data_IF_143259618409
#
_entry.id   IF_143259618409
#
_cell.length_a   1.000
_cell.length_b   1.000
_cell.length_c   1.000
_cell.angle_alpha   90.00
_cell.angle_beta   90.00
_cell.angle_gamma   90.00
#
_symmetry.space_group_name_H-M   'P 1'
#
loop_
_entity.id
_entity.type
_entity.pdbx_description
1 polymer ?
#
# COMPACT_ATOMS: atom_id res chain seq x y z
N UNK A 1 -29.23 9.69 -53.93
CA UNK A 1 -28.35 8.31 -54.21
C UNK A 1 -27.36 8.27 -53.05
N UNK A 2 -27.24 8.11 -51.94
CA UNK A 2 -26.66 8.09 -50.93
C UNK A 2 -27.02 7.75 -50.15
N UNK A 3 -27.70 6.11 -50.15
CA UNK A 3 -27.85 5.19 -48.90
C UNK A 3 -26.66 4.15 -48.58
N UNK A 4 -26.10 3.57 -47.78
CA UNK A 4 -25.35 2.33 -47.45
C UNK A 4 -25.84 1.20 -47.83
N UNK A 5 -25.59 0.66 -49.02
CA UNK A 5 -25.75 -0.90 -49.99
C UNK A 5 -25.58 -1.86 -48.95
N UNK A 6 -26.38 -2.04 -47.64
CA UNK A 6 -26.05 -3.79 -47.05
C UNK A 6 -26.22 -4.87 -47.96
N UNK A 7 -25.02 -5.17 -48.58
CA UNK A 7 -25.27 -6.62 -49.27
C UNK A 7 -25.36 -7.67 -48.25
N UNK A 8 -26.33 -8.73 -48.48
CA UNK A 8 -26.36 -10.27 -47.95
C UNK A 8 -27.36 -10.04 -46.59
N UNK A 9 -28.57 -9.39 -46.57
CA UNK A 9 -29.81 -9.78 -45.76
C UNK A 9 -31.27 -9.72 -47.03
N UNK A 10 -30.31 -11.05 -47.17
CA UNK A 10 -31.81 -12.23 -48.11
C UNK A 10 -32.87 -12.18 -46.85
N UNK A 11 -33.77 -11.33 -46.65
CA UNK A 11 -35.01 -11.44 -46.03
C UNK A 11 -35.60 -12.72 -46.41
N UNK A 12 -36.26 -13.69 -45.95
CA UNK A 12 -37.32 -14.83 -46.02
C UNK A 12 -38.14 -15.31 -45.03
N UNK A 13 -38.97 -15.94 -45.60
CA UNK A 13 -40.01 -16.56 -43.99
C UNK A 13 -39.54 -16.70 -43.17
N UNK A 14 -38.08 -17.36 -43.22
CA UNK A 14 -37.21 -18.14 -42.22
C UNK A 14 -36.27 -16.98 -41.43
N UNK A 15 -35.92 -15.65 -42.51
CA UNK A 15 -35.33 -15.04 -41.60
C UNK A 15 -35.54 -13.50 -42.02
N UNK A 16 -36.93 -13.57 -41.38
CA UNK A 16 -37.70 -11.85 -41.37
C UNK A 16 -36.95 -10.74 -40.87
N UNK A 17 -36.95 -9.72 -41.61
CA UNK A 17 -36.38 -8.21 -41.12
C UNK A 17 -36.38 -8.32 -39.59
N UNK A 18 -35.81 -7.96 -39.15
CA UNK A 18 -34.99 -7.62 -38.37
C UNK A 18 -36.14 -5.96 -37.17
N UNK A 19 -35.50 -5.41 -38.51
CA UNK A 19 -36.65 -3.67 -38.18
C UNK A 19 -37.65 -4.21 -38.52
N UNK A 20 -39.24 -3.63 -37.73
CA UNK A 20 -40.24 -3.85 -37.84
C UNK A 20 -40.79 -2.46 -37.56
N UNK A 21 -42.33 -2.56 -37.79
CA UNK A 21 -43.13 -1.32 -37.01
C UNK A 21 -43.20 -1.50 -35.37
N UNK A 22 -42.37 -2.18 -34.90
CA UNK A 22 -42.35 -2.51 -32.88
C UNK A 22 -41.08 -1.48 -32.83
N UNK A 23 -40.00 -1.31 -33.84
CA UNK A 23 -39.06 -1.36 -33.53
C UNK A 23 -38.20 -0.37 -34.88
N UNK A 24 -39.14 0.72 -35.67
CA UNK A 24 -38.71 0.96 -36.61
C UNK A 24 -37.69 1.96 -36.73
N UNK A 25 -37.13 2.87 -35.51
CA UNK A 25 -36.76 3.67 -35.11
C UNK A 25 -34.73 3.38 -35.45
N UNK A 26 -34.41 1.77 -35.37
CA UNK A 26 -33.26 1.11 -35.55
C UNK A 26 -32.93 0.46 -36.45
N UNK A 27 -31.51 0.65 -36.07
CA UNK A 27 -30.55 0.10 -37.50
C UNK A 27 -29.59 -1.26 -36.93
N UNK A 28 -29.77 -1.54 -38.06
CA UNK A 28 -28.85 -2.74 -37.55
C UNK A 28 -28.01 -3.79 -38.38
N UNK A 29 -27.05 -3.92 -38.15
CA UNK A 29 -26.09 -5.01 -39.37
C UNK A 29 -25.71 -5.83 -38.56
N UNK A 30 -26.40 -7.16 -39.14
CA UNK A 30 -26.24 -8.34 -38.21
C UNK A 30 -25.85 -9.24 -38.88
N UNK A 31 -24.69 -10.40 -38.53
CA UNK A 31 -24.21 -11.45 -39.10
C UNK A 31 -24.68 -12.55 -38.85
N UNK A 32 -25.29 -14.22 -39.67
CA UNK A 32 -25.78 -15.12 -38.92
C UNK A 32 -25.28 -15.53 -37.74
N UNK A 33 -24.06 -15.22 -36.94
CA UNK A 33 -23.40 -15.72 -35.75
C UNK A 33 -23.64 -14.34 -35.06
N UNK A 34 -24.53 -14.11 -34.81
CA UNK A 34 -25.36 -12.71 -34.40
C UNK A 34 -24.43 -11.77 -33.67
N UNK A 35 -23.17 -11.87 -34.48
CA UNK A 35 -22.20 -10.22 -34.48
C UNK A 35 -23.48 -8.91 -34.90
N UNK A 36 -23.11 -8.61 -33.93
CA UNK A 36 -24.22 -6.69 -34.50
C UNK A 36 -23.62 -5.23 -34.00
N UNK A 37 -23.70 -4.54 -34.84
CA UNK A 37 -23.45 -3.20 -34.99
C UNK A 37 -25.20 -2.68 -35.01
N UNK A 38 -25.79 -2.43 -33.86
CA UNK A 38 -27.18 -1.43 -34.00
C UNK A 38 -27.05 -0.30 -33.56
N UNK A 39 -27.74 0.69 -34.15
CA UNK A 39 -28.14 2.05 -33.67
C UNK A 39 -29.74 2.13 -33.63
N UNK A 40 -29.83 2.72 -32.42
CA UNK A 40 -31.54 3.25 -32.87
C UNK A 40 -31.22 5.03 -31.96
N UNK A 41 -32.07 5.36 -33.33
CA UNK A 41 -32.68 6.63 -33.51
C UNK A 41 -33.64 6.93 -32.58
N UNK A 42 -34.54 6.53 -31.60
CA UNK A 42 -35.63 7.28 -30.75
C UNK A 42 -34.97 8.20 -29.99
N UNK A 43 -35.47 9.26 -30.09
CA UNK A 43 -35.22 10.49 -29.29
C UNK A 43 -35.32 10.48 -28.19
N UNK A 44 -34.44 11.18 -27.34
CA UNK A 44 -34.24 10.90 -26.15
C UNK A 44 -33.72 9.82 -25.85
N UNK A 45 -33.51 8.52 -26.33
CA UNK A 45 -33.13 7.15 -25.87
C UNK A 45 -32.47 6.82 -27.12
N UNK A 46 -31.02 7.07 -27.55
CA UNK A 46 -30.33 6.74 -28.86
C UNK A 46 -29.29 6.25 -28.19
N UNK A 47 -29.23 5.29 -28.33
CA UNK A 47 -28.11 4.15 -28.45
C UNK A 47 -27.51 3.46 -29.29
N UNK A 48 -26.19 3.45 -29.34
CA UNK A 48 -24.71 2.30 -29.91
C UNK A 48 -24.53 0.91 -29.65
N UNK A 49 -24.77 -0.31 -29.78
CA UNK A 49 -24.11 -0.98 -29.55
C UNK A 49 -23.69 -2.27 -30.45
N UNK A 50 -22.05 -2.61 -30.17
CA UNK A 50 -21.15 -3.63 -30.79
C UNK A 50 -21.32 -4.64 -29.80
N UNK A 51 -21.73 -5.86 -30.52
CA UNK A 51 -22.09 -7.12 -29.86
C UNK A 51 -21.25 -8.50 -30.71
N UNK A 52 -20.35 -9.12 -29.49
CA UNK A 52 -20.41 -10.64 -30.54
C UNK A 52 -21.21 -11.73 -29.29
N UNK A 53 -21.83 -12.81 -29.27
CA UNK A 53 -21.83 -14.02 -28.63
C UNK A 53 -20.79 -14.60 -28.03
N UNK A 54 -19.10 -14.71 -28.17
CA UNK A 54 -18.68 -15.20 -27.82
C UNK A 54 -18.16 -14.57 -26.36
N UNK A 55 -17.77 -14.86 -25.58
CA UNK A 55 -17.28 -14.60 -24.14
C UNK A 55 -18.46 -13.75 -23.48
N UNK A 56 -19.53 -14.58 -23.52
CA UNK A 56 -20.93 -14.75 -23.03
C UNK A 56 -21.75 -13.26 -23.28
N UNK A 57 -21.75 -12.89 -24.59
CA UNK A 57 -21.60 -11.18 -25.13
C UNK A 57 -20.56 -10.82 -25.03
N UNK A 58 -19.62 -10.91 -25.18
CA UNK A 58 -18.63 -9.08 -25.40
C UNK A 58 -18.97 -8.08 -25.78
N UNK A 59 -19.65 -6.78 -25.24
CA UNK A 59 -20.02 -5.31 -26.65
C UNK A 59 -19.46 -4.54 -25.57
N UNK A 60 -19.38 -4.00 -26.71
CA UNK A 60 -19.50 -2.02 -25.87
C UNK A 60 -21.31 -1.91 -26.84
N UNK A 61 -21.59 -0.84 -25.45
CA UNK A 61 -22.69 0.10 -25.49
C UNK A 61 -22.33 1.51 -24.90
N UNK A 62 -23.56 1.97 -25.91
CA UNK A 62 -23.48 3.93 -25.55
C UNK A 62 -24.97 4.11 -25.70
N UNK A 63 -24.78 5.12 -24.91
CA UNK A 63 -26.12 5.73 -25.02
C UNK A 63 -26.96 5.41 -23.78
N UNK A 64 -28.23 4.95 -24.36
CA UNK A 64 -29.61 4.56 -23.36
C UNK A 64 -29.25 2.90 -23.46
N UNK A 65 -28.67 2.39 -22.83
CA UNK A 65 -28.43 1.00 -22.18
C UNK A 65 -30.01 0.32 -21.86
N UNK A 66 -30.39 -0.44 -22.86
CA UNK A 66 -31.63 -1.84 -23.18
C UNK A 66 -31.16 -3.38 -23.12
N UNK A 67 -32.32 -3.41 -22.42
CA UNK A 67 -31.88 -5.13 -22.34
C UNK A 67 -32.80 -5.83 -23.56
N UNK A 68 -32.74 -6.97 -23.28
CA UNK A 68 -33.32 -8.00 -24.66
C UNK A 68 -35.13 -8.52 -24.50
N UNK A 69 -35.65 -7.78 -23.33
CA UNK A 69 -36.85 -8.19 -23.05
C UNK A 69 -37.86 -7.18 -24.03
N UNK A 70 -38.84 -7.66 -24.76
CA UNK A 70 -39.92 -7.40 -25.71
C UNK A 70 -41.05 -6.96 -25.11
N UNK A 71 -42.15 -5.81 -25.25
CA UNK A 71 -41.35 -4.42 -26.18
C UNK A 71 -40.45 -4.09 -25.28
N UNK A 72 -39.34 -3.45 -25.62
CA UNK A 72 -38.52 -3.00 -24.85
C UNK A 72 -38.36 -2.12 -24.05
N UNK A 73 -38.70 -2.55 -22.35
CA UNK A 73 -39.58 -1.40 -21.91
C UNK A 73 -38.52 -0.99 -20.87
N UNK A 74 -37.45 -1.43 -20.22
CA UNK A 74 -36.70 -1.01 -19.13
C UNK A 74 -35.13 -1.41 -19.60
N UNK A 75 -34.68 0.34 -19.46
CA UNK A 75 -33.59 0.97 -19.52
C UNK A 75 -33.13 -0.35 -18.41
N UNK A 76 -31.60 -0.57 -18.28
CA UNK A 76 -30.80 -1.45 -17.90
C UNK A 76 -29.52 -0.68 -17.54
N UNK A 77 -29.60 0.77 -18.34
CA UNK A 77 -28.39 1.67 -17.30
C UNK A 77 -28.25 2.65 -18.67
N UNK A 78 -27.45 3.72 -18.30
CA UNK A 78 -27.14 5.09 -19.11
C UNK A 78 -25.48 5.57 -19.32
N UNK A 79 -25.01 5.82 -20.34
CA UNK A 79 -23.40 6.20 -20.28
C UNK A 79 -23.30 5.00 -21.34
N UNK A 80 -21.78 4.56 -20.67
CA UNK A 80 -21.12 3.63 -21.68
C UNK A 80 -20.96 1.79 -20.89
N UNK A 81 -21.58 1.34 -21.69
CA UNK A 81 -20.74 -0.61 -20.63
C UNK A 81 -19.31 -0.75 -21.86
N UNK A 82 -18.21 -1.35 -21.44
CA UNK A 82 -17.64 -2.47 -22.14
C UNK A 82 -18.09 -3.70 -21.10
N UNK A 83 -18.18 -4.73 -21.86
CA UNK A 83 -18.72 -5.85 -20.79
C UNK A 83 -18.54 -7.35 -21.71
N UNK A 84 -17.40 -8.56 -20.66
CA UNK A 84 -17.59 -9.50 -21.38
C UNK A 84 -17.82 -10.80 -20.59
N UNK A 85 -17.82 -11.99 -20.19
CA UNK A 85 -18.16 -13.31 -19.22
C UNK A 85 -16.34 -13.43 -19.85
N UNK A 86 -15.89 -13.36 -20.05
CA UNK A 86 -14.53 -13.88 -20.42
C UNK A 86 -13.05 -12.44 -19.86
N UNK A 87 -12.10 -12.66 -20.22
CA UNK A 87 -10.93 -11.18 -19.65
C UNK A 87 -11.25 -10.30 -20.86
N UNK A 88 -10.80 -8.80 -19.38
CA UNK A 88 -11.02 -7.70 -20.21
C UNK A 88 -9.75 -6.86 -19.92
N UNK A 89 -8.75 -6.45 -20.91
CA UNK A 89 -8.12 -5.67 -20.98
C UNK A 89 -7.97 -4.22 -21.50
N UNK A 90 -7.56 -3.23 -20.98
CA UNK A 90 -7.34 -1.76 -21.54
C UNK A 90 -5.48 -1.41 -21.34
N UNK A 91 -5.26 -1.21 -22.67
CA UNK A 91 -3.75 -1.12 -22.80
C UNK A 91 -3.97 0.20 -23.54
N UNK A 92 -2.99 1.34 -22.61
CA UNK A 92 -2.35 2.40 -23.49
C UNK A 92 -1.01 2.85 -22.92
N UNK A 93 -0.15 2.74 -24.30
CA UNK A 93 1.60 2.33 -24.05
C UNK A 93 1.46 4.24 -23.01
N UNK A 94 0.97 5.09 -23.15
CA UNK A 94 1.62 6.69 -22.61
C UNK A 94 0.66 6.44 -21.65
N UNK A 95 0.24 6.23 -21.02
CA UNK A 95 -0.69 5.87 -20.10
C UNK A 95 -2.09 5.70 -19.92
N UNK A 96 -2.65 5.88 -18.61
CA UNK A 96 -4.16 5.57 -18.79
C UNK A 96 -4.75 6.59 -17.72
N UNK A 97 -5.64 7.31 -17.81
CA UNK A 97 -6.30 8.14 -17.24
C UNK A 97 -8.05 8.23 -16.78
N UNK A 98 -8.29 7.70 -15.89
CA UNK A 98 -9.46 7.12 -15.71
C UNK A 98 -10.19 8.57 -14.56
N UNK A 99 -11.42 8.99 -14.71
CA UNK A 99 -11.70 10.09 -14.52
C UNK A 99 -13.43 9.90 -14.22
N UNK A 100 -13.66 10.46 -12.90
CA UNK A 100 -15.26 10.95 -12.55
C UNK A 100 -15.77 12.13 -12.97
N UNK A 101 -14.44 13.04 -13.18
CA UNK A 101 -14.83 14.52 -13.42
C UNK A 101 -15.36 14.50 -14.82
N UNK A 102 -16.50 15.61 -14.70
CA UNK A 102 -17.57 15.81 -15.72
C UNK A 102 -17.39 16.63 -16.67
N UNK A 103 -16.88 16.71 -18.00
CA UNK A 103 -16.34 17.26 -18.84
C UNK A 103 -17.89 17.50 -19.87
N UNK A 104 -18.27 18.15 -19.96
CA UNK A 104 -19.35 18.82 -20.85
C UNK A 104 -19.34 18.32 -22.21
N UNK A 105 -20.05 17.79 -22.89
CA UNK A 105 -19.90 17.53 -24.60
C UNK A 105 -18.91 17.30 -25.03
N UNK A 106 -17.68 17.01 -24.24
CA UNK A 106 -16.30 16.43 -24.91
C UNK A 106 -16.01 17.93 -25.44
N UNK A 107 -16.18 19.29 -25.08
CA UNK A 107 -15.76 20.38 -25.01
C UNK A 107 -14.23 20.47 -24.83
N UNK A 108 -13.18 19.70 -24.14
CA UNK A 108 -12.08 20.30 -23.74
C UNK A 108 -11.38 18.53 -24.42
N UNK A 109 -10.09 18.56 -24.26
CA UNK A 109 -8.89 17.82 -24.42
C UNK A 109 -9.09 16.17 -23.86
N UNK A 110 -8.95 15.70 -24.65
CA UNK A 110 -9.10 13.99 -23.99
C UNK A 110 -8.71 13.38 -22.02
N UNK A 111 -7.42 14.33 -22.37
CA UNK A 111 -6.91 14.77 -21.26
C UNK A 111 -6.94 15.61 -20.04
N UNK A 112 -8.23 16.40 -20.00
CA UNK A 112 -8.45 17.60 -19.62
C UNK A 112 -8.35 16.81 -17.93
N UNK A 113 -7.34 16.98 -17.02
CA UNK A 113 -7.03 16.76 -16.33
C UNK A 113 -6.69 17.05 -14.75
N UNK A 114 -7.13 18.43 -14.98
CA UNK A 114 -7.02 20.24 -13.79
C UNK A 114 -7.43 19.61 -12.65
N UNK A 115 -8.62 18.91 -12.24
CA UNK A 115 -8.94 18.84 -11.10
C UNK A 115 -8.35 17.94 -10.73
N UNK A 116 -7.71 16.77 -10.98
CA UNK A 116 -6.96 15.79 -10.28
C UNK A 116 -5.20 16.48 -10.22
N UNK A 117 -4.88 17.18 -10.97
CA UNK A 117 -3.59 18.06 -10.80
C UNK A 117 -3.83 18.54 -9.83
N UNK A 118 -4.88 19.38 -9.31
CA UNK A 118 -5.63 20.53 -7.99
C UNK A 118 -5.65 19.35 -6.74
N UNK A 119 -6.34 18.38 -6.92
CA UNK A 119 -6.16 17.46 -5.79
C UNK A 119 -4.41 16.67 -5.83
N UNK A 120 -3.89 16.08 -6.28
CA UNK A 120 -2.13 16.59 -5.92
C UNK A 120 -1.45 17.57 -5.64
N UNK A 121 -1.69 18.73 -6.00
CA UNK A 121 -1.03 19.74 -5.28
C UNK A 121 -1.23 20.48 -3.78
N UNK A 122 -2.86 19.99 -3.65
CA UNK A 122 -2.70 20.14 -2.53
C UNK A 122 -2.41 18.80 -1.48
N UNK A 123 -2.21 17.59 -2.10
CA UNK A 123 -1.89 16.75 -1.22
C UNK A 123 -0.13 17.42 -0.63
N UNK A 124 0.37 17.57 -1.98
CA UNK A 124 1.50 18.25 -1.58
C UNK A 124 2.21 19.40 -0.77
N UNK A 125 1.22 20.66 -0.86
CA UNK A 125 1.57 21.79 0.05
C UNK A 125 0.82 21.24 1.45
N UNK A 126 0.00 20.04 1.32
CA UNK A 126 -0.01 19.25 3.32
C UNK A 126 0.65 18.63 3.75
N UNK A 127 1.58 17.71 2.44
CA UNK A 127 2.92 17.28 3.21
C UNK A 127 3.90 18.37 3.68
N UNK A 128 3.94 19.02 2.79
CA UNK A 128 5.12 20.30 2.72
C UNK A 128 5.22 20.86 4.43
N UNK A 129 3.67 21.11 4.77
CA UNK A 129 3.38 21.49 5.98
C UNK A 129 3.69 20.83 7.26
N UNK A 130 3.41 19.26 7.06
CA UNK A 130 3.55 18.64 7.19
C UNK A 130 5.15 18.17 8.10
N UNK A 131 6.03 18.51 6.73
CA UNK A 131 7.74 18.12 6.70
C UNK A 131 8.12 19.78 7.89
N UNK A 132 7.55 20.33 7.39
CA UNK A 132 8.18 21.63 8.28
C UNK A 132 7.96 21.50 9.97
N UNK A 133 6.64 21.01 10.25
CA UNK A 133 6.74 20.66 11.79
C UNK A 133 7.65 19.86 12.23
N UNK A 134 7.68 18.41 11.59
CA UNK A 134 8.13 17.55 12.08
C UNK A 134 9.72 17.31 11.79
N UNK A 135 10.23 18.66 10.80
CA UNK A 135 11.95 18.92 10.89
C UNK A 135 12.03 19.56 12.29
N UNK A 136 11.52 20.14 13.00
CA UNK A 136 12.04 20.59 14.00
C UNK A 136 11.85 19.65 15.45
N UNK A 137 11.16 18.80 15.59
CA UNK A 137 11.03 17.57 16.10
C UNK A 137 12.08 16.78 15.86
N UNK A 138 13.18 16.73 14.74
CA UNK A 138 13.76 15.57 14.57
C UNK A 138 13.59 14.56 13.52
N UNK A 139 12.11 14.65 13.46
CA UNK A 139 11.30 13.24 12.96
C UNK A 139 12.22 13.39 11.52
N UNK A 140 12.33 11.84 10.91
CA UNK A 140 12.61 11.44 9.56
C UNK A 140 11.66 11.93 8.97
N UNK A 141 10.78 11.70 7.85
CA UNK A 141 10.11 12.90 6.93
C UNK A 141 10.08 12.16 5.28
N UNK A 142 8.54 12.27 4.70
CA UNK A 142 8.37 11.53 3.65
C UNK A 142 9.62 12.17 2.83
N UNK A 143 9.63 11.39 1.24
CA UNK A 143 10.28 12.02 0.10
C UNK A 143 9.72 12.70 -0.25
N UNK A 144 9.79 14.11 -0.28
CA UNK A 144 8.73 15.03 -0.84
C UNK A 144 9.28 15.31 -2.39
N UNK A 145 11.01 14.81 -2.71
CA UNK A 145 11.51 15.22 -4.25
C UNK A 145 11.07 13.80 -5.08
N UNK A 146 10.73 12.68 -4.23
CA UNK A 146 9.92 11.65 -4.89
C UNK A 146 8.20 12.11 -5.67
N UNK A 147 7.83 12.50 -4.39
CA UNK A 147 6.32 12.72 -4.50
C UNK A 147 6.18 13.84 -5.72
N UNK A 148 7.57 15.01 -5.88
CA UNK A 148 7.20 16.13 -6.34
C UNK A 148 7.51 15.29 -8.21
N UNK A 149 8.39 14.94 -8.00
CA UNK A 149 8.92 14.09 -9.90
C UNK A 149 7.68 13.12 -9.93
N UNK A 150 6.63 12.25 -8.85
CA UNK A 150 5.81 11.42 -9.69
C UNK A 150 4.65 12.87 -10.18
N UNK A 151 4.55 13.45 -10.18
CA UNK A 151 3.16 14.74 -9.88
C UNK A 151 3.92 15.77 -11.29
N UNK A 152 5.02 15.75 -11.75
CA UNK A 152 5.51 16.78 -12.41
C UNK A 152 5.95 16.23 -13.80
N UNK A 153 6.64 15.36 -13.75
CA UNK A 153 7.34 14.80 -14.59
C UNK A 153 6.49 13.06 -14.95
N UNK A 154 5.57 12.57 -14.41
CA UNK A 154 5.12 11.52 -14.81
C UNK A 154 3.59 11.14 -14.78
N UNK A 155 2.61 11.95 -13.88
CA UNK A 155 1.15 12.06 -14.14
C UNK A 155 0.99 13.41 -14.35
N UNK A 156 1.23 14.71 -14.76
CA UNK A 156 0.80 15.43 -15.41
C UNK A 156 0.81 15.10 -17.14
N UNK A 157 -0.37 15.69 -17.52
CA UNK A 157 -0.85 15.11 -18.91
C UNK A 157 0.27 13.50 -19.63
N UNK A 158 -0.09 12.69 -18.33
CA UNK A 158 0.74 11.03 -18.55
C UNK A 158 1.83 11.64 -19.33
N UNK A 159 2.89 12.06 -18.89
CA UNK A 159 4.65 12.48 -19.79
C UNK A 159 4.94 11.08 -19.41
N UNK A 160 4.61 10.13 -19.17
CA UNK A 160 5.01 8.54 -18.92
C UNK A 160 4.02 7.99 -18.81
N UNK A 161 4.44 6.26 -18.91
CA UNK A 161 3.29 5.50 -18.80
C UNK A 161 2.86 5.24 -17.55
N UNK A 162 1.85 6.24 -17.15
CA UNK A 162 1.23 5.90 -15.63
C UNK A 162 -0.49 6.01 -15.57
N UNK A 163 -1.21 5.57 -14.21
CA UNK A 163 -2.00 5.27 -13.96
C UNK A 163 -2.40 6.39 -13.30
N UNK A 164 -3.58 7.24 -14.11
CA UNK A 164 -4.26 8.48 -13.15
C UNK A 164 -5.85 7.79 -12.78
N UNK A 165 -6.18 7.95 -10.98
CA UNK A 165 -7.48 7.83 -11.15
C UNK A 165 -7.87 9.28 -10.29
N UNK A 166 -9.01 9.79 -10.66
CA UNK A 166 -9.72 10.46 -10.12
C UNK A 166 -10.94 10.68 -9.78
N UNK A 167 -11.59 11.39 -9.27
CA UNK A 167 -13.09 11.51 -8.69
C UNK A 167 -13.22 12.48 -7.64
N UNK A 168 -14.28 13.79 -7.67
CA UNK A 168 -14.43 14.58 -6.95
C UNK A 168 -15.66 14.00 -5.49
N UNK A 169 -16.09 12.60 -5.63
CA UNK A 169 -16.52 12.33 -4.96
C UNK A 169 -16.35 10.98 -4.22
N UNK A 170 -15.14 10.52 -4.24
CA UNK A 170 -14.30 9.72 -3.63
C UNK A 170 -14.11 8.26 -4.33
N UNK A 171 -13.09 7.60 -3.89
CA UNK A 171 -12.97 6.24 -4.36
C UNK A 171 -12.75 5.33 -3.35
N UNK A 172 -13.02 4.29 -3.86
CA UNK A 172 -13.31 2.90 -2.83
C UNK A 172 -12.26 1.59 -3.61
N UNK A 173 -11.92 0.96 -3.12
CA UNK A 173 -11.02 -0.42 -3.65
C UNK A 173 -11.79 -1.45 -2.52
N UNK A 174 -12.43 -2.71 -3.25
CA UNK A 174 -12.88 -3.47 -2.18
C UNK A 174 -12.63 -4.76 -3.13
N UNK A 175 -12.72 -5.61 -1.78
CA UNK A 175 -12.42 -6.81 -2.44
C UNK A 175 -13.25 -7.93 -1.46
N UNK A 176 -13.24 -9.20 -1.52
CA UNK A 176 -13.84 -10.32 -0.58
C UNK A 176 -12.51 -11.23 -0.25
N UNK A 177 -11.00 -11.14 -0.77
CA UNK A 177 -10.11 -11.62 -0.73
C UNK A 177 -8.92 -10.81 0.13
N UNK A 178 -8.16 -10.96 -0.93
CA UNK A 178 -7.04 -9.92 -0.57
C UNK A 178 -6.78 -8.25 -1.54
N UNK A 179 -6.06 -7.06 -0.96
CA UNK A 179 -5.66 -6.07 -1.71
C UNK A 179 -4.22 -6.36 -1.55
N UNK A 180 -4.10 -5.84 -2.66
CA UNK A 180 -1.88 -5.83 -2.39
C UNK A 180 -1.80 -4.25 -3.12
N UNK A 181 -0.94 -3.52 -2.22
CA UNK A 181 -0.34 -2.21 -2.50
C UNK A 181 1.51 -2.96 -2.86
N UNK A 182 1.95 -2.85 -3.95
CA UNK A 182 3.18 -2.91 -4.22
C UNK A 182 3.86 -1.95 -4.82
N UNK A 183 4.82 -1.17 -4.60
CA UNK A 183 6.44 0.24 -5.05
C UNK A 183 7.43 -0.71 -5.36
N UNK A 184 7.97 -0.12 -6.35
CA UNK A 184 9.60 -0.45 -6.01
C UNK A 184 10.40 0.59 -5.34
N UNK A 185 9.97 1.55 -5.14
CA UNK A 185 10.23 2.84 -4.87
C UNK A 185 9.36 3.26 -3.21
N UNK A 186 8.07 3.97 -3.46
CA UNK A 186 7.46 4.38 -2.47
C UNK A 186 5.83 4.56 -2.32
N UNK A 187 5.19 4.27 -1.20
CA UNK A 187 3.92 4.39 -1.34
C UNK A 187 3.35 5.09 -0.16
N UNK A 188 2.59 6.09 -0.80
CA UNK A 188 2.68 7.65 -0.49
C UNK A 188 1.32 7.49 -0.86
N UNK A 189 0.81 8.02 0.88
CA UNK A 189 -0.98 7.80 1.54
C UNK A 189 -0.73 9.55 2.21
N UNK A 190 -1.53 10.23 1.74
CA UNK A 190 -2.28 11.64 2.45
C UNK A 190 -3.40 11.91 2.32
N UNK A 191 -3.73 12.23 3.26
CA UNK A 191 -4.84 12.70 3.68
C UNK A 191 -5.27 13.99 4.35
N UNK A 192 -6.33 15.08 3.95
CA UNK A 192 -6.63 16.30 4.43
C UNK A 192 -7.06 16.48 5.75
N UNK A 193 -7.75 14.90 6.11
CA UNK A 193 -8.54 14.50 7.57
C UNK A 193 -7.60 13.78 8.36
N UNK A 194 -8.07 12.29 8.31
CA UNK A 194 -7.87 11.45 8.89
C UNK A 194 -7.36 9.77 8.19
N UNK A 195 -6.24 9.74 8.89
CA UNK A 195 -6.29 7.93 7.96
C UNK A 195 -6.33 7.02 9.12
N UNK A 196 -7.71 6.34 8.22
CA UNK A 196 -7.84 5.47 9.53
C UNK A 196 -7.54 3.59 8.86
N UNK A 197 -6.78 3.05 10.00
CA UNK A 197 -6.44 1.59 9.60
C UNK A 197 -7.57 0.92 10.94
N UNK A 198 -8.50 0.20 10.00
CA UNK A 198 -9.30 -0.84 11.38
C UNK A 198 -8.97 -2.64 10.76
N UNK A 199 -8.22 -2.80 11.84
CA UNK A 199 -8.00 -4.14 11.06
C UNK A 199 -8.47 -5.34 12.39
N UNK A 200 -9.01 -6.43 11.83
CA UNK A 200 -9.81 -7.21 12.82
C UNK A 200 -8.87 -8.10 13.67
N UNK A 201 -7.82 -8.79 13.22
CA UNK A 201 -6.69 -9.28 13.88
C UNK A 201 -6.03 -9.04 14.10
N UNK A 202 -4.91 -8.94 13.35
CA UNK A 202 -3.44 -8.42 13.38
C UNK A 202 -2.92 -7.04 12.17
N UNK A 203 -2.60 -5.98 13.26
CA UNK A 203 -2.25 -5.03 12.27
C UNK A 203 -0.16 -5.42 12.63
N UNK A 204 0.46 -4.97 11.37
CA UNK A 204 2.11 -5.59 11.74
C UNK A 204 2.72 -4.56 10.94
N UNK A 205 4.02 -3.64 11.03
CA UNK A 205 4.64 -3.22 10.62
C UNK A 205 5.89 -3.85 10.80
N UNK A 206 6.91 -3.38 9.59
CA UNK A 206 8.16 -3.99 9.66
C UNK A 206 8.99 -2.86 8.59
N UNK A 207 9.81 -2.69 9.24
CA UNK A 207 10.97 -1.58 8.11
C UNK A 207 11.93 -2.32 8.71
N UNK A 208 13.18 -2.48 6.96
CA UNK A 208 13.89 -2.63 7.18
C UNK A 208 15.23 -1.52 7.78
N UNK A 209 14.73 -0.31 7.84
CA UNK A 209 16.20 1.34 8.55
C UNK A 209 14.46 1.60 9.94
N UNK A 210 13.67 2.09 9.73
CA UNK A 210 13.73 2.94 11.27
C UNK A 210 11.66 2.91 10.43
N UNK A 211 11.44 2.75 11.86
CA UNK A 211 10.02 3.39 11.77
C UNK A 211 9.54 5.12 13.11
N UNK A 212 9.17 5.45 12.08
CA UNK A 212 9.28 7.13 12.21
C UNK A 212 7.74 7.76 12.57
N UNK A 213 7.12 8.26 14.13
CA UNK A 213 5.71 8.22 14.18
C UNK A 213 6.00 9.43 14.83
N UNK A 214 5.54 10.40 14.02
CA UNK A 214 5.06 11.91 15.31
C UNK A 214 3.82 12.46 14.83
N UNK A 215 3.59 13.14 15.97
CA UNK A 215 2.03 14.24 15.93
C UNK A 215 2.41 15.15 16.92
N UNK A 216 1.88 16.25 16.14
CA UNK A 216 2.55 17.85 16.13
C UNK A 216 1.56 18.40 17.32
N UNK A 217 0.36 17.98 17.43
CA UNK A 217 -0.94 18.78 18.13
C UNK A 217 -1.32 17.62 19.52
N UNK A 218 -1.54 16.67 19.44
CA UNK A 218 -2.82 16.06 20.69
C UNK A 218 -1.90 14.98 20.95
N UNK A 219 -0.84 14.86 20.94
CA UNK A 219 0.12 13.26 20.91
C UNK A 219 -0.09 12.11 20.30
N UNK A 220 0.61 10.93 20.87
CA UNK A 220 0.51 9.99 20.72
C UNK A 220 -0.60 8.93 21.87
N UNK A 221 -1.24 8.03 21.31
CA UNK A 221 -1.51 7.21 22.46
C UNK A 221 -1.46 5.62 21.91
N UNK A 222 -0.67 4.99 22.79
CA UNK A 222 -0.74 3.59 22.77
C UNK A 222 -1.27 2.96 23.79
N UNK A 223 -2.43 1.99 23.55
CA UNK A 223 -3.10 1.14 24.49
C UNK A 223 -3.14 -0.05 24.12
N UNK A 224 -3.12 -1.20 25.12
CA UNK A 224 -3.44 -2.45 24.82
C UNK A 224 -4.83 -2.62 25.99
N UNK A 225 -5.74 -2.73 25.47
CA UNK A 225 -6.78 -3.08 26.65
C UNK A 225 -6.73 -4.39 27.51
N UNK A 226 -5.76 -5.75 26.54
CA UNK A 226 -5.39 -6.75 27.17
C UNK A 226 -4.36 -7.40 26.38
N UNK A 227 -3.36 -8.43 27.00
CA UNK A 227 -2.19 -8.67 26.77
C UNK A 227 -1.14 -7.95 27.30
N UNK A 228 0.20 -8.42 27.01
CA UNK A 228 1.49 -7.31 27.31
C UNK A 228 1.54 -6.20 26.04
N UNK A 229 2.52 -5.21 26.80
CA UNK A 229 3.16 -4.38 25.97
C UNK A 229 4.42 -4.54 26.11
N UNK A 230 4.94 -4.34 24.98
CA UNK A 230 6.48 -4.98 24.67
C UNK A 230 7.16 -3.49 24.16
N UNK A 231 8.13 -3.00 24.73
CA UNK A 231 8.98 -2.06 23.73
C UNK A 231 10.21 -2.19 24.29
N UNK A 232 11.20 -2.31 22.72
CA UNK A 232 12.23 -3.09 23.28
C UNK A 232 13.23 -2.13 22.34
N UNK A 233 14.59 -2.21 22.59
CA UNK A 233 15.85 -1.41 21.94
C UNK A 233 16.67 -2.71 21.86
N UNK A 234 16.77 -3.90 20.89
CA UNK A 234 17.33 -4.87 21.19
C UNK A 234 19.06 -4.68 20.42
N UNK A 235 19.28 -3.77 20.17
CA UNK A 235 20.76 -3.84 19.89
C UNK A 235 21.35 -2.55 20.00
N UNK A 236 20.53 -1.34 20.58
CA UNK A 236 20.91 -0.01 20.76
C UNK A 236 20.07 0.36 22.03
N UNK A 237 20.65 1.88 22.36
CA UNK A 237 20.14 2.91 23.32
C UNK A 237 18.51 2.37 23.11
N UNK A 238 17.60 2.94 24.80
CA UNK A 238 16.76 3.41 24.55
C UNK A 238 16.01 4.85 25.22
N UNK A 239 15.71 6.10 24.00
CA UNK A 239 15.46 6.86 25.23
C UNK A 239 13.79 7.24 25.24
N UNK A 240 13.71 7.90 26.56
CA UNK A 240 12.26 8.17 26.74
C UNK A 240 12.81 9.98 27.91
N UNK A 241 12.19 10.94 26.93
CA UNK A 241 12.09 12.37 27.62
C UNK A 241 10.78 12.60 27.13
N UNK A 242 10.67 13.76 28.54
CA UNK A 242 9.04 14.71 28.46
C UNK A 242 9.77 15.97 28.64
N UNK A 243 9.38 16.87 28.36
CA UNK A 243 9.49 18.28 29.05
C UNK A 243 8.85 18.86 30.17
N UNK A 244 7.98 17.62 30.65
CA UNK A 244 6.91 18.06 31.58
C UNK A 244 7.04 16.13 32.37
N UNK A 245 6.21 15.92 33.41
CA UNK A 245 6.51 14.88 34.33
C UNK A 245 6.58 13.76 33.18
N UNK A 246 7.60 12.71 33.53
CA UNK A 246 7.73 11.24 33.61
C UNK A 246 7.02 10.52 34.41
N UNK A 247 5.37 9.59 34.32
CA UNK A 247 4.77 9.13 35.37
C UNK A 247 5.07 7.53 34.77
N UNK A 248 5.91 6.30 35.74
CA UNK A 248 5.94 5.15 35.55
C UNK A 248 4.73 4.32 36.59
N UNK A 249 3.94 4.09 36.71
CA UNK A 249 2.74 3.26 37.71
C UNK A 249 2.48 1.74 37.46
N UNK A 250 2.86 1.06 38.11
CA UNK A 250 1.92 -0.42 37.97
C UNK A 250 1.06 -0.71 39.15
N UNK A 251 -0.12 -0.46 38.84
CA UNK A 251 -1.52 -0.56 39.83
C UNK A 251 -2.20 -1.36 40.99
N UNK A 252 -1.63 -2.76 40.05
CA UNK A 252 -1.62 -3.92 40.92
C UNK A 252 -0.43 -4.98 41.02
N UNK A 253 0.25 -4.68 40.56
CA UNK A 253 1.40 -5.35 40.14
C UNK A 253 2.28 -4.74 41.17
N UNK A 254 4.04 -4.60 40.52
CA UNK A 254 5.11 -4.27 40.67
C UNK A 254 6.23 -3.21 39.79
N UNK A 255 7.03 -2.30 39.85
CA UNK A 255 7.72 -2.05 39.05
C UNK A 255 9.37 -2.40 39.28
N UNK A 256 9.91 -3.01 38.15
CA UNK A 256 10.68 -3.73 38.39
C UNK A 256 12.00 -2.96 37.23
N UNK A 257 12.94 -2.44 37.94
CA UNK A 257 14.15 -1.48 37.19
C UNK A 257 15.30 -2.11 37.47
N UNK A 258 15.81 -2.38 36.59
CA UNK A 258 17.06 -3.65 36.57
C UNK A 258 18.34 -3.37 35.36
N UNK A 259 19.75 -2.90 36.02
CA UNK A 259 20.59 -2.75 35.15
C UNK A 259 21.74 -3.57 34.96
N UNK A 260 22.34 -4.37 34.22
CA UNK A 260 23.53 -4.92 33.83
C UNK A 260 24.73 -4.12 34.75
N UNK A 261 25.23 -3.10 34.15
CA UNK A 261 26.14 -1.89 34.86
C UNK A 261 25.92 -1.17 36.05
N UNK A 262 24.73 -0.57 35.69
CA UNK A 262 24.05 0.97 36.78
C UNK A 262 22.62 1.57 36.62
N UNK A 263 22.53 1.20 37.93
CA UNK A 263 21.26 2.07 37.86
C UNK A 263 21.64 3.69 38.40
N UNK A 264 21.08 4.72 38.08
CA UNK A 264 21.40 6.03 38.30
C UNK A 264 20.32 7.11 38.43
N UNK A 265 19.73 7.41 39.93
CA UNK A 265 18.86 8.17 39.90
C UNK A 265 19.08 9.48 40.19
N UNK A 266 18.61 10.77 39.58
CA UNK A 266 19.18 11.87 39.82
C UNK A 266 17.94 12.97 40.13
N UNK A 267 17.86 13.91 40.80
CA UNK A 267 17.81 15.30 40.70
C UNK A 267 17.89 16.71 41.71
N UNK A 268 18.21 17.56 41.22
CA UNK A 268 18.34 18.99 41.81
C UNK A 268 20.54 18.62 42.53
N UNK A 269 20.81 17.80 41.45
CA UNK A 269 22.41 17.17 42.49
C UNK A 269 22.80 16.21 43.23
N UNK A 270 20.88 16.05 43.95
CA UNK A 270 20.66 14.77 44.58
C UNK A 270 21.06 13.54 44.05
N UNK A 271 21.64 11.99 44.38
CA UNK A 271 21.35 11.27 43.53
C UNK A 271 21.68 9.64 44.35
N UNK A 272 20.87 8.77 43.82
CA UNK A 272 20.85 7.24 44.78
C UNK A 272 21.81 6.52 43.04
N UNK A 273 22.72 5.77 43.20
CA UNK A 273 23.33 4.91 42.34
C UNK A 273 23.40 3.40 43.14
N UNK A 274 23.31 2.51 41.91
CA UNK A 274 23.62 1.04 42.52
C UNK A 274 24.23 0.89 41.24
N UNK A 275 25.32 -0.07 41.85
CA UNK A 275 26.12 -0.71 41.03
C UNK A 275 27.43 -1.39 41.39
N UNK A 276 27.90 -1.99 41.01
CA UNK A 276 29.45 -2.71 41.56
C UNK A 276 29.04 -3.55 42.64
N UNK A 277 27.85 -4.02 43.21
CA UNK A 277 27.54 -4.19 44.55
C UNK A 277 27.51 -2.95 45.22
N UNK A 278 27.64 -1.84 45.23
CA UNK A 278 27.33 -0.73 46.64
C UNK A 278 26.35 -0.42 46.06
N UNK A 279 25.57 0.32 46.72
CA UNK A 279 24.46 1.41 46.97
C UNK A 279 25.21 3.00 47.80
N UNK A 280 24.49 3.75 46.82
CA UNK A 280 25.38 4.74 47.45
C UNK A 280 24.48 5.79 47.02
N UNK A 281 23.87 7.24 48.62
CA UNK A 281 23.11 8.28 47.72
C UNK A 281 24.04 9.15 48.66
N UNK A 282 24.11 10.44 47.77
CA UNK A 282 24.35 11.29 47.47
C UNK A 282 23.86 12.25 47.55
N UNK A 283 23.78 13.99 48.35
CA UNK A 283 22.81 14.97 47.79
C UNK A 283 23.78 16.26 48.79
N UNK A 284 24.04 17.64 47.75
CA UNK A 284 24.86 18.78 47.82
C UNK A 284 24.27 19.28 49.61
N UNK A 285 23.25 18.55 50.10
CA UNK A 285 22.97 19.69 51.32
C UNK A 285 22.44 18.91 52.26
N UNK A 286 21.50 17.53 52.37
CA UNK A 286 21.12 17.20 53.72
C UNK A 286 20.37 15.60 52.68
N UNK A 287 20.98 14.76 53.29
CA UNK A 287 20.35 13.42 53.36
C UNK A 287 19.59 12.99 54.54
N UNK A 288 17.71 13.70 54.48
CA UNK A 288 16.97 13.06 55.00
C UNK A 288 16.41 11.92 55.32
N UNK A 289 16.80 10.91 56.53
CA UNK A 289 15.79 9.40 56.89
C UNK A 289 15.07 9.18 57.77
N UNK A 290 13.63 9.30 57.68
CA UNK A 290 12.53 9.41 58.83
C UNK A 290 12.21 8.30 59.10
N UNK A 291 12.16 7.48 59.99
CA UNK A 291 11.87 6.14 60.03
C UNK A 291 11.60 6.29 61.49
N UNK A 292 10.45 4.81 61.72
CA UNK A 292 10.18 4.74 63.28
C UNK A 292 11.11 4.06 64.02
N UNK A 293 11.53 3.06 62.88
CA UNK A 293 12.15 2.22 63.78
C UNK A 293 13.68 2.27 62.51
N UNK A 294 14.93 1.94 62.74
CA UNK A 294 15.97 2.24 61.74
C UNK A 294 17.17 1.22 62.16
N UNK A 295 17.18 0.01 61.14
CA UNK A 295 17.92 -1.34 61.76
C UNK A 295 18.77 -1.97 60.75
N UNK A 296 20.23 -1.83 60.69
CA UNK A 296 21.17 -2.42 59.81
C UNK A 296 21.63 -3.77 59.87
N UNK A 297 21.10 -4.74 59.06
CA UNK A 297 21.55 -6.00 59.11
C UNK A 297 22.75 -6.38 58.15
N UNK A 298 23.28 -7.58 58.21
CA UNK A 298 24.28 -7.88 57.11
C UNK A 298 23.73 -8.07 56.04
N UNK A 299 24.61 -8.23 55.05
CA UNK A 299 24.51 -7.80 53.53
C UNK A 299 23.86 -8.63 52.99
N UNK A 300 22.60 -9.35 52.35
CA UNK A 300 22.29 -10.36 51.58
C UNK A 300 22.45 -9.23 50.08
N UNK A 301 22.84 -10.80 49.16
CA UNK A 301 22.39 -10.45 47.86
C UNK A 301 21.16 -10.85 47.24
N UNK A 302 20.72 -9.97 46.57
CA UNK A 302 19.39 -10.35 45.38
C UNK A 302 19.63 -10.94 44.41
N UNK A 303 20.01 -11.87 43.80
CA UNK A 303 19.83 -13.01 42.11
C UNK A 303 18.85 -12.68 41.55
N UNK A 304 18.70 -11.15 40.62
CA UNK A 304 17.52 -11.38 39.67
C UNK A 304 18.97 -11.80 38.25
N UNK A 305 18.00 -12.52 37.55
CA UNK A 305 18.79 -13.21 36.13
C UNK A 305 18.38 -11.90 35.04
N UNK A 306 19.22 -11.07 34.94
CA UNK A 306 19.49 -10.36 33.53
C UNK A 306 19.11 -11.15 32.57
N UNK A 307 17.67 -11.12 31.72
CA UNK A 307 18.00 -11.34 30.41
C UNK A 307 18.66 -11.50 29.67
N UNK A 308 19.63 -12.18 28.86
CA UNK A 308 20.23 -11.71 27.68
C UNK A 308 19.19 -12.52 26.71
N UNK A 309 19.13 -11.41 25.82
CA UNK A 309 18.44 -11.48 24.28
C UNK A 309 18.92 -11.85 23.14
N UNK A 310 18.67 -12.33 22.11
CA UNK A 310 19.15 -13.06 20.88
C UNK A 310 19.03 -12.12 20.00
N UNK A 311 19.88 -11.70 19.61
CA UNK A 311 19.88 -10.90 18.29
C UNK A 311 18.97 -11.52 17.44
N UNK A 312 18.03 -11.26 16.96
CA UNK A 312 17.25 -12.13 15.59
C UNK A 312 17.52 -11.20 14.56
N UNK A 313 18.53 -11.97 13.30
CA UNK A 313 18.85 -11.39 12.20
C UNK A 313 18.08 -11.68 11.14
N UNK A 314 18.09 -10.78 10.02
CA UNK A 314 17.56 -10.68 8.57
C UNK A 314 17.75 -12.33 8.11
N UNK A 315 16.49 -12.67 7.51
CA UNK A 315 16.37 -14.20 7.01
C UNK A 315 15.74 -13.93 5.64
N UNK A 316 16.93 -14.90 4.37
CA UNK A 316 15.84 -14.82 2.82
C UNK A 316 15.91 -16.47 2.36
N UNK A 317 14.94 -16.19 2.01
CA UNK A 317 15.06 -17.82 0.88
C UNK A 317 15.19 -17.36 -0.81
N UNK A 318 16.51 -17.02 -1.73
CA UNK A 318 16.38 -16.94 -2.51
C UNK A 318 15.88 -18.14 -3.86
N UNK A 319 15.17 -17.62 -4.70
CA UNK A 319 14.52 -18.84 -5.37
C UNK A 319 14.94 -18.85 -6.75
N UNK A 320 16.13 -19.44 -7.89
CA UNK A 320 15.99 -19.56 -9.15
C UNK A 320 15.00 -20.19 -10.23
N UNK A 321 15.09 -19.04 -11.44
CA UNK A 321 14.26 -19.36 -11.99
C UNK A 321 15.03 -19.39 -13.78
N UNK A 322 13.94 -20.23 -15.05
CA UNK A 322 14.60 -19.73 -15.99
C UNK A 322 14.13 -18.83 -16.38
N UNK A 323 14.13 -17.68 -17.31
CA UNK A 323 14.25 -16.48 -17.14
C UNK A 323 12.61 -16.11 -18.33
N UNK A 324 12.67 -17.62 -18.95
CA UNK A 324 11.39 -17.44 -20.17
C UNK A 324 10.68 -18.74 -19.90
N UNK A 325 10.72 -19.37 -18.69
CA UNK A 325 9.93 -20.77 -18.63
C UNK A 325 9.60 -20.57 -17.50
N UNK A 326 9.63 -19.64 -16.23
CA UNK A 326 9.23 -19.93 -14.92
C UNK A 326 9.98 -21.52 -14.11
N UNK A 327 10.45 -22.28 -15.02
CA UNK A 327 10.78 -23.60 -14.36
C UNK A 327 12.08 -23.05 -13.18
N UNK A 328 11.57 -24.36 -12.53
CA UNK A 328 12.98 -24.13 -11.26
C UNK A 328 14.03 -24.44 -11.57
N UNK A 329 15.11 -24.32 -11.47
CA UNK A 329 16.84 -24.46 -11.70
C UNK A 329 17.32 -25.00 -10.59
N UNK A 330 17.05 -26.30 -10.55
CA UNK A 330 17.24 -27.23 -9.26
C UNK A 330 19.06 -27.59 -9.14
N UNK A 331 19.58 -27.65 -7.97
CA UNK A 331 21.08 -28.02 -7.80
C UNK A 331 22.01 -26.79 -8.97
N UNK A 332 21.29 -25.94 -8.88
CA UNK A 332 22.40 -25.33 -9.48
C UNK A 332 23.90 -24.07 -8.52
N UNK A 333 24.76 -23.95 -9.18
CA UNK A 333 25.70 -23.35 -8.02
C UNK A 333 25.89 -21.90 -8.67
N UNK A 334 25.16 -21.24 -7.45
CA UNK A 334 25.10 -19.73 -7.41
C UNK A 334 26.22 -19.37 -6.53
N UNK A 335 26.23 -17.69 -7.06
CA UNK A 335 27.27 -16.71 -6.07
C UNK A 335 26.44 -15.34 -6.03
N UNK A 336 26.25 -15.48 -4.57
CA UNK A 336 25.62 -14.38 -3.96
C UNK A 336 27.15 -13.20 -3.93
N UNK A 337 27.09 -12.09 -4.05
CA UNK A 337 27.70 -10.73 -4.11
C UNK A 337 27.48 -9.89 -2.86
N UNK A 338 27.48 -10.05 -1.57
CA UNK A 338 27.41 -9.02 -0.99
C UNK A 338 28.11 -7.39 -1.22
N UNK A 339 27.49 -6.21 -0.66
CA UNK A 339 27.70 -4.36 -0.99
C UNK A 339 28.74 -4.92 0.23
N UNK A 340 29.32 -5.87 0.73
CA UNK A 340 31.06 -5.13 1.70
C UNK A 340 31.49 -5.94 0.87
N UNK A 341 31.42 -6.62 -0.24
CA UNK A 341 32.71 -7.69 -1.14
C UNK A 341 32.66 -9.01 -0.68
N UNK A 342 31.78 -9.69 0.31
CA UNK A 342 31.34 -10.96 0.82
C UNK A 342 30.96 -11.97 -0.26
N UNK A 343 31.50 -12.75 -0.77
CA UNK A 343 31.28 -13.92 -1.42
C UNK A 343 30.36 -15.33 -0.90
N UNK A 344 29.43 -14.94 -1.09
CA UNK A 344 29.00 -16.36 -0.85
C UNK A 344 28.59 -17.90 -2.05
N UNK A 345 28.50 -18.65 -1.73
CA UNK A 345 28.50 -20.03 -2.42
C UNK A 345 27.34 -20.39 -2.03
N UNK A 346 26.28 -20.76 -3.04
CA UNK A 346 25.15 -21.22 -2.61
C UNK A 346 24.39 -22.37 -3.39
N UNK A 347 23.69 -23.41 -3.72
CA UNK A 347 23.24 -24.61 -4.82
C UNK A 347 21.51 -23.98 -4.14
N UNK A 348 21.11 -24.09 -5.51
CA UNK A 348 19.24 -24.46 -5.50
C UNK A 348 19.53 -25.89 -5.08
N UNK A 349 18.34 -26.36 -3.92
CA UNK A 349 17.88 -27.33 -3.75
C UNK A 349 16.89 -27.82 -4.43
N UNK A 350 15.83 -28.46 -4.71
CA UNK A 350 14.36 -28.70 -4.84
C UNK A 350 13.85 -27.58 -5.17
N UNK A 351 13.26 -27.64 -6.36
CA UNK A 351 12.37 -26.40 -6.91
C UNK A 351 12.90 -24.91 -6.61
N UNK A 352 14.34 -25.15 -7.06
CA UNK A 352 14.92 -23.59 -7.16
C UNK A 352 15.03 -22.97 -5.85
N UNK A 353 15.32 -23.30 -4.97
CA UNK A 353 15.21 -22.41 -3.62
C UNK A 353 16.47 -22.90 -3.41
N UNK A 354 16.95 -21.72 -2.52
CA UNK A 354 18.13 -22.42 -2.34
C UNK A 354 17.98 -22.36 -0.22
N UNK A 355 19.44 -22.69 0.49
CA UNK A 355 19.03 -22.94 1.87
C UNK A 355 18.55 -21.60 2.52
N UNK A 356 17.87 -21.48 3.94
CA UNK A 356 17.25 -20.41 4.59
C UNK A 356 18.59 -19.12 4.71
N UNK A 357 19.36 -18.31 4.07
CA UNK A 357 20.30 -17.34 4.22
C UNK A 357 20.02 -16.31 5.34
N UNK A 358 20.66 -16.35 6.99
CA UNK A 358 20.62 -15.99 8.20
C UNK A 358 21.83 -14.57 7.73
N UNK A 359 21.63 -13.39 8.32
CA UNK A 359 22.59 -12.24 7.70
C UNK A 359 22.92 -11.64 6.45
N UNK A 360 21.97 -11.97 5.62
CA UNK A 360 22.21 -11.25 4.09
C UNK A 360 21.26 -9.98 4.21
N UNK A 361 21.96 -8.94 4.01
CA UNK A 361 21.42 -7.69 3.35
C UNK A 361 20.41 -7.31 2.38
N UNK A 362 19.76 -7.09 2.28
CA UNK A 362 18.62 -7.20 1.48
C UNK A 362 18.22 -6.44 -0.05
N UNK A 363 19.87 -6.35 -0.16
CA UNK A 363 19.98 -6.33 -1.77
C UNK A 363 21.16 -7.10 -2.29
N UNK A 364 20.69 -7.72 -3.28
CA UNK A 364 21.25 -9.14 -4.21
C UNK A 364 21.73 -7.98 -5.29
N UNK A 365 23.10 -7.67 -5.28
CA UNK A 365 23.58 -6.94 -6.49
C UNK A 365 23.71 -7.97 -7.71
N UNK A 366 24.11 -8.78 -7.96
CA UNK A 366 24.57 -9.60 -8.89
C UNK A 366 24.15 -11.28 -8.73
N UNK A 367 23.88 -12.09 -9.39
CA UNK A 367 23.55 -13.15 -9.13
C UNK A 367 24.36 -14.11 -10.66
N UNK A 368 25.64 -14.63 -10.44
CA UNK A 368 26.46 -15.46 -11.29
C UNK A 368 26.14 -16.96 -11.52
N UNK A 369 25.25 -17.66 -12.41
CA UNK A 369 24.85 -18.84 -12.65
C UNK A 369 26.82 -19.28 -13.09
N UNK A 370 27.40 -20.58 -12.84
CA UNK A 370 28.71 -20.90 -12.79
C UNK A 370 28.86 -21.96 -14.30
N UNK A 371 27.58 -21.77 -14.94
CA UNK A 371 27.29 -22.50 -16.14
C UNK A 371 27.19 -21.98 -17.14
N UNK A 372 27.96 -21.22 -17.78
CA UNK A 372 27.84 -20.88 -19.50
C UNK A 372 29.03 -19.79 -19.24
N UNK A 373 30.35 -20.35 -20.18
CA UNK A 373 31.03 -19.52 -20.80
C UNK A 373 30.78 -18.54 -21.36
#
# INVERSE_FOLDING_TARGET
PDRPYIAHALHDSVHPDHVNLYNYKRNVLRTPANNKLRMDDERGREHIKLSTEYGGKSQLNLGHLVDSQRPHPDKRGEGFELRTDDWGAIRAGKGLFISADKQARAGGEVLEMEAALNQLQQAQTLTEALYGAAEMAKAELADLQQQKALLSETLAELKKSALLLSAPEGIAQTTAKSLQLAAGENIIVTSGKSTDFSVLKKFTVAAGERISLFAQKLGIKLFASKGRVDIEAQGDEMGLAALKDITVNSHEGKVIISAKQEILLVSGGGYIRIGNGQVECGAPNHIIQRAAVWQKFDGQSVSQTVQQWQTANYAVTPKAVRAYKISPLDRQNMQFHAEDGGVQALSTIQNGKTPLQKQVGVEISQLKIKDEE
#
